data_IF_644787702603
#
_entry.id   IF_644787702603
#
_cell.length_a   1.000
_cell.length_b   1.000
_cell.length_c   1.000
_cell.angle_alpha   90.00
_cell.angle_beta   90.00
_cell.angle_gamma   90.00
#
_symmetry.space_group_name_H-M   'P 1'
#
loop_
_entity.id
_entity.type
_entity.pdbx_description
1 polymer ?
#
# COMPACT_ATOMS: atom_id res chain seq x y z
N UNK A 1 17.67 -5.30 51.70
CA UNK A 1 16.95 -4.37 50.20
C UNK A 1 16.98 -4.46 48.55
N UNK A 2 16.63 -5.34 48.18
CA UNK A 2 16.71 -6.32 46.70
C UNK A 2 15.50 -6.31 45.85
N UNK A 3 15.20 -5.36 45.41
CA UNK A 3 14.18 -5.26 44.72
C UNK A 3 13.58 -6.51 44.00
N UNK A 4 12.33 -7.14 44.11
CA UNK A 4 11.45 -8.23 43.53
C UNK A 4 10.80 -7.66 42.15
N UNK A 5 10.05 -7.82 41.48
CA UNK A 5 9.10 -7.84 40.56
C UNK A 5 8.68 -6.52 39.65
N UNK A 6 9.43 -6.20 38.34
CA UNK A 6 8.82 -5.94 37.34
C UNK A 6 8.48 -6.90 36.24
N UNK A 7 8.41 -8.10 36.14
CA UNK A 7 8.17 -8.64 35.17
C UNK A 7 6.95 -8.38 34.19
N UNK A 8 7.25 -8.01 33.20
CA UNK A 8 6.15 -7.42 31.62
C UNK A 8 4.83 -8.18 32.42
N UNK A 9 3.64 -8.00 32.91
CA UNK A 9 2.36 -7.98 33.10
C UNK A 9 1.74 -7.47 31.62
N UNK A 10 1.76 -8.64 30.52
CA UNK A 10 0.69 -8.31 29.45
C UNK A 10 -0.72 -7.91 29.37
N UNK A 11 -0.51 -6.32 29.32
CA UNK A 11 -2.29 -6.37 29.63
C UNK A 11 -3.10 -6.48 28.78
N UNK A 12 -3.41 -7.79 28.86
CA UNK A 12 -4.46 -8.27 28.28
C UNK A 12 -6.30 -7.40 28.04
N UNK A 13 -6.28 -6.09 27.46
CA UNK A 13 -7.36 -5.27 27.09
C UNK A 13 -6.72 -4.97 26.11
N UNK A 14 -7.88 -4.54 24.88
CA UNK A 14 -7.51 -4.26 23.52
C UNK A 14 -6.92 -3.03 23.64
N UNK A 15 -6.36 -2.13 24.56
CA UNK A 15 -5.59 -0.24 24.09
C UNK A 15 -5.17 -0.60 23.13
N UNK A 16 -5.53 0.51 22.49
CA UNK A 16 -4.68 1.25 21.40
C UNK A 16 -3.24 1.67 21.85
N UNK A 17 -2.09 0.79 21.35
CA UNK A 17 -0.88 1.27 21.51
C UNK A 17 -0.41 2.17 20.53
N UNK A 18 -0.32 3.01 20.21
CA UNK A 18 0.40 4.23 19.29
C UNK A 18 1.98 3.84 18.14
N UNK A 19 1.45 3.61 17.20
CA UNK A 19 2.01 3.15 16.04
C UNK A 19 1.84 1.66 15.27
N UNK A 20 1.36 0.84 16.71
CA UNK A 20 0.44 -0.25 16.33
C UNK A 20 -0.74 -0.78 15.26
N UNK A 21 -0.57 -2.02 14.93
CA UNK A 21 -1.49 -2.03 13.72
C UNK A 21 -2.78 -2.41 14.31
N UNK A 22 -3.17 -1.80 15.60
CA UNK A 22 -4.12 -1.43 16.53
C UNK A 22 -4.18 -0.11 16.62
N UNK A 23 -3.85 0.33 15.87
CA UNK A 23 -3.95 2.55 16.02
C UNK A 23 -4.30 2.74 14.78
N UNK A 24 -5.53 3.32 14.46
CA UNK A 24 -6.10 3.21 13.41
C UNK A 24 -5.02 4.88 12.26
N UNK A 25 -4.45 5.76 13.16
CA UNK A 25 -4.10 6.30 13.01
C UNK A 25 -2.50 6.34 12.19
N UNK A 26 -1.67 4.62 12.61
CA UNK A 26 -1.03 4.25 12.20
C UNK A 26 -0.81 3.89 10.66
N UNK A 27 1.27 3.56 10.20
CA UNK A 27 1.29 3.20 8.98
C UNK A 27 1.37 1.65 9.06
N UNK A 28 0.88 0.87 10.51
CA UNK A 28 1.10 -0.58 10.33
C UNK A 28 -0.63 -0.63 10.18
N UNK A 29 -1.20 -0.15 10.88
CA UNK A 29 -3.07 -0.31 10.71
C UNK A 29 -3.29 -0.23 8.99
N UNK A 30 -2.83 0.88 8.30
CA UNK A 30 -2.88 0.89 7.26
C UNK A 30 -2.83 -0.21 6.25
N UNK A 31 -1.24 -1.00 6.45
CA UNK A 31 -0.72 -1.73 6.12
C UNK A 31 -1.40 -3.06 6.10
N UNK A 32 -1.87 -3.40 7.25
CA UNK A 32 -2.21 -4.92 8.15
C UNK A 32 -3.67 -4.96 8.03
N UNK A 33 -4.54 -3.88 8.28
CA UNK A 33 -5.76 -3.85 8.48
C UNK A 33 -6.51 -3.39 6.97
N UNK A 34 -6.06 -2.58 6.31
CA UNK A 34 -6.41 -1.69 5.46
C UNK A 34 -6.16 -2.54 3.77
N UNK A 35 -4.99 -3.26 3.62
CA UNK A 35 -3.85 -3.61 2.73
C UNK A 35 -3.28 -2.32 1.92
N UNK A 36 -1.71 -2.55 1.46
CA UNK A 36 -1.28 -1.21 1.06
C UNK A 36 -1.13 -1.71 -0.42
N UNK A 37 -1.99 -2.83 -0.92
CA UNK A 37 -1.65 -3.29 -2.85
C UNK A 37 -2.80 -3.30 -3.01
N UNK A 38 -2.84 -3.15 -4.32
CA UNK A 38 -3.66 -3.60 -5.70
C UNK A 38 -3.45 -4.47 -6.70
N UNK A 39 -3.95 -5.71 -6.85
CA UNK A 39 -3.66 -6.29 -7.75
C UNK A 39 -3.83 -6.26 -9.72
N UNK A 40 -3.69 -6.30 -10.40
CA UNK A 40 -4.35 -6.61 -11.39
C UNK A 40 -3.94 -7.62 -12.53
N UNK A 41 -4.87 -7.88 -13.66
CA UNK A 41 -4.94 -9.20 -14.45
C UNK A 41 -3.43 -8.93 -15.77
N UNK A 42 -3.47 -10.13 -16.59
CA UNK A 42 -2.77 -9.89 -17.34
C UNK A 42 -3.19 -8.77 -18.49
N UNK A 43 -1.48 -8.23 -18.14
CA UNK A 43 -1.52 -7.04 -19.45
C UNK A 43 -2.97 -5.69 -19.06
N UNK A 44 -3.17 -5.95 -18.11
CA UNK A 44 -4.17 -4.93 -17.58
C UNK A 44 -3.91 -3.67 -16.45
N UNK A 45 -4.55 -2.39 -16.81
CA UNK A 45 -4.19 -1.04 -15.54
C UNK A 45 -5.76 -0.88 -15.27
N UNK A 46 -6.56 -1.83 -15.38
CA UNK A 46 -8.22 -1.79 -15.28
C UNK A 46 -8.01 -2.18 -13.68
N UNK A 47 -9.05 -1.13 -12.67
CA UNK A 47 -8.95 -1.59 -11.24
C UNK A 47 -10.13 -3.09 -11.41
N UNK A 48 -9.98 -4.05 -10.27
CA UNK A 48 -10.78 -5.09 -9.89
C UNK A 48 -11.76 -4.44 -8.72
N UNK A 49 -12.46 -5.28 -8.62
CA UNK A 49 -13.73 -4.92 -7.43
C UNK A 49 -12.99 -5.00 -6.08
N UNK A 50 -12.14 -6.52 -5.98
CA UNK A 50 -11.26 -6.02 -5.01
C UNK A 50 -10.60 -5.26 -5.33
N UNK A 51 -9.86 -4.74 -5.73
CA UNK A 51 -8.77 -3.88 -6.00
C UNK A 51 -9.50 -2.14 -5.29
N UNK A 52 -10.55 -1.91 -5.76
CA UNK A 52 -11.50 -0.83 -6.05
C UNK A 52 -11.91 -1.05 -3.97
N UNK A 53 -12.31 -2.06 -3.57
CA UNK A 53 -12.70 -2.46 -2.56
C UNK A 53 -11.45 -1.60 -1.17
N UNK A 54 -10.37 -2.36 -1.61
CA UNK A 54 -8.75 -1.33 -1.14
C UNK A 54 -8.77 -0.41 -0.84
N UNK A 55 -9.21 0.31 -1.99
CA UNK A 55 -8.61 1.73 -2.57
C UNK A 55 -10.02 2.39 -1.22
N UNK A 56 -11.06 2.18 -1.93
CA UNK A 56 -11.85 2.75 -0.65
C UNK A 56 -11.40 2.46 0.61
N UNK A 57 -11.07 1.42 1.24
CA UNK A 57 -10.74 1.94 2.66
C UNK A 57 -9.11 2.61 2.56
N UNK A 58 -8.46 2.43 1.84
CA UNK A 58 -6.73 3.54 1.73
C UNK A 58 -7.53 4.96 1.65
N UNK A 59 -8.36 5.92 0.47
CA UNK A 59 -9.36 6.69 0.95
C UNK A 59 -9.44 7.49 2.14
N UNK A 60 -10.65 6.46 2.65
CA UNK A 60 -10.96 6.58 3.39
C UNK A 60 -10.48 7.25 5.00
N UNK A 61 -9.28 6.45 5.34
CA UNK A 61 -7.70 6.38 6.22
C UNK A 61 -7.36 7.62 5.63
N UNK A 62 -6.56 8.09 4.44
CA UNK A 62 -5.93 9.38 3.99
C UNK A 62 -6.94 10.34 4.14
N UNK A 63 -7.99 10.56 4.10
CA UNK A 63 -9.11 10.96 4.27
C UNK A 63 -9.12 11.61 6.23
N UNK A 64 -8.84 10.90 7.18
CA UNK A 64 -8.71 10.92 8.52
C UNK A 64 -7.37 11.21 8.43
N UNK A 65 -6.28 10.92 8.06
CA UNK A 65 -4.93 10.75 8.26
C UNK A 65 -4.24 11.79 7.25
N UNK A 66 -4.68 13.36 7.57
CA UNK A 66 -3.99 14.55 6.14
C UNK A 66 -2.77 14.45 6.37
N UNK A 67 -2.01 13.95 7.57
CA UNK A 67 -0.43 14.41 7.35
C UNK A 67 0.01 13.58 6.76
N UNK A 68 -0.34 12.70 6.57
CA UNK A 68 0.43 11.74 5.24
C UNK A 68 0.38 12.02 4.21
N UNK A 69 1.10 11.96 3.28
CA UNK A 69 1.48 11.84 1.48
C UNK A 69 1.93 10.72 1.34
N UNK A 70 1.08 9.79 -0.06
CA UNK A 70 1.64 8.53 -0.55
C UNK A 70 2.57 8.58 -2.10
N UNK A 71 3.03 7.34 -1.92
CA UNK A 71 3.63 7.72 -3.47
C UNK A 71 3.19 5.91 -3.82
N UNK A 72 2.59 6.30 -4.71
CA UNK A 72 1.85 4.60 -5.77
C UNK A 72 2.71 4.70 -6.72
N UNK A 73 3.45 3.33 -6.15
CA UNK A 73 4.14 2.85 -6.89
C UNK A 73 3.48 1.60 -7.69
N UNK A 74 4.26 1.56 -9.15
CA UNK A 74 3.50 0.71 -10.04
C UNK A 74 4.51 -0.04 -10.90
N UNK A 75 3.87 -1.49 -10.82
CA UNK A 75 4.57 -2.95 -11.05
C UNK A 75 4.50 -3.38 -12.26
N UNK A 76 4.90 -4.19 -12.67
CA UNK A 76 4.65 -5.33 -13.67
C UNK A 76 5.39 -7.04 -13.65
N UNK A 77 4.86 -8.22 -14.14
CA UNK A 77 5.77 -9.00 -14.19
C UNK A 77 6.94 -8.92 -14.83
N UNK A 78 7.43 -10.44 -15.17
CA UNK A 78 8.92 -10.24 -15.64
C UNK A 78 8.95 -10.68 -17.27
N UNK A 79 7.53 -10.11 -18.01
CA UNK A 79 7.14 -10.64 -19.75
C UNK A 79 7.25 -9.68 -20.32
N UNK A 80 7.75 -9.45 -21.40
CA UNK A 80 8.03 -8.46 -22.15
C UNK A 80 9.00 -7.45 -22.21
N UNK A 81 8.93 -6.25 -22.73
CA UNK A 81 10.41 -5.65 -22.26
C UNK A 81 10.39 -4.84 -21.66
N UNK A 82 11.07 -4.27 -21.02
CA UNK A 82 11.42 -3.33 -20.31
C UNK A 82 11.12 -2.23 -20.05
N UNK A 83 11.02 -1.35 -21.08
CA UNK A 83 10.54 0.00 -21.30
C UNK A 83 8.34 -0.01 -21.30
N UNK A 84 8.32 -1.37 -21.94
CA UNK A 84 6.46 -1.77 -21.73
C UNK A 84 6.78 -1.96 -20.74
N UNK A 85 6.93 -2.35 -20.03
CA UNK A 85 6.50 -2.67 -18.63
C UNK A 85 6.74 -1.18 -17.33
N UNK A 86 7.68 -0.44 -17.71
CA UNK A 86 7.91 0.86 -17.13
C UNK A 86 6.61 1.25 -17.75
N UNK A 87 6.06 1.83 -18.73
CA UNK A 87 5.04 2.22 -19.09
C UNK A 87 3.16 1.33 -18.47
N UNK A 88 3.37 -0.19 -18.22
CA UNK A 88 2.59 -0.53 -17.58
C UNK A 88 2.32 -0.43 -16.10
N UNK A 89 3.25 -0.67 -15.53
CA UNK A 89 3.30 0.07 -14.20
C UNK A 89 3.11 1.24 -13.94
N UNK A 90 3.17 2.38 -14.74
CA UNK A 90 2.82 3.60 -14.84
C UNK A 90 1.54 3.89 -14.53
N UNK A 91 0.87 3.31 -15.91
CA UNK A 91 -0.58 2.87 -16.26
C UNK A 91 -0.92 2.79 -14.82
N UNK A 92 -0.70 1.70 -14.24
CA UNK A 92 -1.35 0.78 -12.79
C UNK A 92 -1.32 2.30 -12.09
N UNK A 93 0.00 2.45 -11.46
CA UNK A 93 -0.16 3.31 -10.41
C UNK A 93 -0.89 4.69 -10.97
N UNK A 94 -0.59 5.32 -11.81
CA UNK A 94 -2.16 6.47 -12.26
C UNK A 94 -3.47 5.54 -12.07
N UNK A 95 -3.80 4.63 -12.23
CA UNK A 95 -5.31 3.50 -12.31
C UNK A 95 -5.80 3.89 -11.05
N UNK A 96 -4.60 3.70 -9.92
CA UNK A 96 -5.21 3.82 -8.29
C UNK A 96 -4.97 5.39 -8.06
N UNK A 97 -4.09 5.95 -8.79
CA UNK A 97 -4.13 7.60 -8.22
C UNK A 97 -5.61 8.21 -8.48
N UNK A 98 -5.92 8.19 -9.28
CA UNK A 98 -7.06 8.58 -10.01
C UNK A 98 -7.98 8.24 -9.82
N UNK A 99 -8.64 6.70 -9.09
CA UNK A 99 -9.29 6.30 -8.19
C UNK A 99 -9.43 6.88 -6.86
N UNK A 100 -8.14 6.86 -6.37
CA UNK A 100 -8.06 7.81 -4.78
C UNK A 100 -8.63 9.36 -4.67
N UNK A 101 -8.05 10.03 -5.88
CA UNK A 101 -8.54 11.06 -5.99
C UNK A 101 -10.29 11.58 -6.39
N UNK A 102 -10.67 10.27 -7.13
CA UNK A 102 -12.61 10.22 -7.48
C UNK A 102 -12.86 9.72 -6.27
N UNK A 103 -12.45 9.67 -5.18
CA UNK A 103 -12.85 9.64 -3.75
C UNK A 103 -12.33 10.38 -2.89
N UNK A 104 -11.96 11.88 -3.05
CA UNK A 104 -11.69 12.96 -2.66
C UNK A 104 -10.25 13.04 -1.73
N UNK A 105 -9.36 11.92 -2.10
CA UNK A 105 -7.52 12.57 -1.52
C UNK A 105 -7.47 13.70 -2.44
N UNK A 106 -6.99 14.28 -2.03
CA UNK A 106 -6.76 15.56 -2.95
C UNK A 106 -4.82 15.26 -3.34
N UNK A 107 -4.81 15.37 -4.63
CA UNK A 107 -3.97 15.25 -5.95
C UNK A 107 -2.74 15.55 -5.46
N UNK A 108 -2.15 16.33 -4.93
CA UNK A 108 -0.93 17.08 -4.06
C UNK A 108 -0.14 16.16 -3.07
N UNK A 109 -1.24 15.61 -2.75
CA UNK A 109 -0.41 14.61 -1.48
C UNK A 109 -0.66 12.84 -2.37
N UNK A 110 -0.73 12.76 -3.82
CA UNK A 110 -0.49 11.38 -4.18
C UNK A 110 0.45 12.02 -5.41
N UNK A 111 2.06 10.83 -5.07
CA UNK A 111 2.78 10.84 -6.07
C UNK A 111 2.28 9.18 -7.31
N UNK A 112 2.96 9.48 -7.95
CA UNK A 112 3.07 8.10 -8.90
C UNK A 112 4.74 7.73 -9.01
N UNK A 113 5.35 6.38 -8.64
CA UNK A 113 6.54 5.68 -9.33
C UNK A 113 6.13 4.79 -10.22
N UNK A 114 6.72 4.42 -11.19
CA UNK A 114 6.96 2.67 -11.66
C UNK A 114 8.11 2.38 -11.68
N UNK A 115 8.21 0.96 -11.19
CA UNK A 115 9.57 0.04 -11.04
C UNK A 115 8.95 -1.09 -12.36
N UNK A 116 7.97 -0.49 -13.49
CA UNK A 116 7.90 -1.70 -14.34
C UNK A 116 8.18 -3.23 -13.51
N UNK A 117 9.09 -3.72 -14.17
CA UNK A 117 9.62 -5.59 -14.16
C UNK A 117 10.57 -5.29 -12.83
N UNK A 118 11.27 -4.18 -12.45
CA UNK A 118 12.86 -4.15 -11.48
C UNK A 118 12.95 -4.41 -10.36
N UNK A 119 11.36 -4.56 -9.95
CA UNK A 119 11.17 -4.89 -7.96
C UNK A 119 10.27 -5.35 -8.13
N UNK A 120 10.49 -7.32 -8.37
CA UNK A 120 9.57 -8.10 -8.45
C UNK A 120 9.73 -8.45 -6.60
N UNK A 121 8.44 -8.62 -6.45
CA UNK A 121 8.09 -9.22 -4.94
C UNK A 121 8.32 -11.10 -4.74
N UNK A 122 7.99 -11.67 -6.26
CA UNK A 122 8.39 -12.99 -6.43
C UNK A 122 9.13 -13.32 -7.27
N UNK A 123 9.90 -14.03 -7.40
CA UNK A 123 11.03 -14.29 -8.18
C UNK A 123 10.74 -15.94 -8.93
N UNK A 124 10.48 -16.09 -9.60
CA UNK A 124 9.62 -17.39 -10.32
C UNK A 124 9.00 -17.09 -11.60
N UNK A 125 8.88 -17.79 -12.91
CA UNK A 125 8.66 -18.05 -13.90
C UNK A 125 7.28 -18.95 -14.06
N UNK A 126 6.35 -18.69 -12.88
CA UNK A 126 5.14 -19.17 -12.91
C UNK A 126 3.88 -18.54 -12.79
N UNK A 127 2.51 -18.45 -13.56
CA UNK A 127 1.50 -17.41 -12.82
C UNK A 127 1.63 -16.93 -12.05
N UNK A 128 1.47 -17.98 -10.43
CA UNK A 128 0.85 -17.65 -9.22
C UNK A 128 1.95 -16.69 -8.81
N UNK A 129 3.34 -16.24 -9.55
CA UNK A 129 4.17 -15.49 -9.04
C UNK A 129 3.96 -14.02 -9.79
N UNK A 130 3.87 -14.27 -11.23
CA UNK A 130 3.34 -13.30 -11.79
C UNK A 130 2.59 -12.38 -11.26
N UNK A 131 1.14 -12.90 -10.98
CA UNK A 131 -0.18 -12.57 -10.71
C UNK A 131 -0.02 -11.78 -8.74
N UNK A 132 1.79 -11.70 -8.71
CA UNK A 132 1.92 -11.17 -7.31
C UNK A 132 2.76 -9.85 -7.59
N UNK A 133 3.24 -10.32 -8.91
CA UNK A 133 4.28 -9.12 -9.14
C UNK A 133 3.56 -7.71 -10.10
N UNK A 134 1.86 -8.01 -10.23
CA UNK A 134 0.75 -6.87 -11.18
C UNK A 134 0.52 -6.41 -10.43
N UNK A 135 1.19 -5.26 -9.64
CA UNK A 135 0.68 -4.69 -8.78
C UNK A 135 0.51 -3.04 -8.69
N UNK A 136 -0.13 -2.87 -8.09
CA UNK A 136 0.06 -1.07 -7.39
C UNK A 136 0.17 -1.36 -6.14
N UNK A 137 1.18 -0.41 -5.30
CA UNK A 137 1.67 -0.43 -3.61
C UNK A 137 1.56 1.09 -3.36
N UNK A 138 0.48 1.64 -2.90
CA UNK A 138 0.26 2.61 -2.04
C UNK A 138 1.47 2.58 -0.77
N UNK A 139 2.66 3.63 -1.07
CA UNK A 139 3.88 3.47 0.61
C UNK A 139 3.21 4.80 1.11
N UNK A 140 3.36 4.96 2.25
CA UNK A 140 2.52 6.57 3.02
C UNK A 140 3.99 6.98 3.10
N UNK A 141 4.40 8.50 3.01
CA UNK A 141 5.09 9.14 3.18
C UNK A 141 5.17 10.40 3.63
N UNK A 142 5.97 10.40 4.93
CA UNK A 142 5.44 11.31 6.72
C UNK A 142 4.63 10.62 6.99
N UNK A 143 4.79 11.28 8.46
CA UNK A 143 4.14 10.65 9.31
C UNK A 143 4.87 10.77 10.60
N UNK A 144 4.58 11.12 12.23
CA UNK A 144 5.43 11.95 13.02
C UNK A 144 6.60 13.13 12.49
N UNK A 145 6.31 13.99 11.86
CA UNK A 145 6.67 15.24 12.54
C UNK A 145 6.40 15.29 13.79
N UNK A 146 7.17 16.00 14.67
CA UNK A 146 7.54 16.05 16.56
C UNK A 146 6.13 17.07 16.51
#
# INVERSE_FOLDING_TARGET
>A
DGMNGAGNMANANGGIIPGSANDPASTAYFQQAIGDRVLFEVDQSTLTTVGQATLNGQATWLSTNTDYQAVIEGHADEQGTREYNLALGARRANAAREYLISRGVSANRLRVVSYGKERPIEICSQEACYAKNRRAVTVLAGGLTS
#
